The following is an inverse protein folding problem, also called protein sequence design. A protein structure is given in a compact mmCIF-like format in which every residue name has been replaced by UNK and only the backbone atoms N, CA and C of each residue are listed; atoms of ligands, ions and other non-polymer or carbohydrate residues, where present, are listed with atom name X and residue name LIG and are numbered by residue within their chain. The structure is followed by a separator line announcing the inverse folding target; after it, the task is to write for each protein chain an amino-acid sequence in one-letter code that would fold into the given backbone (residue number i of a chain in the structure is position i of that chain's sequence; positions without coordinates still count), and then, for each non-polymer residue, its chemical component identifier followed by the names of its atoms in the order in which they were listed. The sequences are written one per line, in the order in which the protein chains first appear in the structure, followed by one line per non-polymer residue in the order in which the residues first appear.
data_IF_857698709117
#
_entry.id   IF_857698709117
#
_cell.length_a   1.000
_cell.length_b   1.000
_cell.length_c   1.000
_cell.angle_alpha   90.00
_cell.angle_beta   90.00
_cell.angle_gamma   90.00
#
_symmetry.space_group_name_H-M   'P 1'
#
loop_
_entity.id
_entity.type
_entity.pdbx_description
1 polymer ?
#
# COMPACT_ATOMS: atom_id res chain seq x y z
N UNK A 1 -7.83 6.11 10.85
CA UNK A 1 -9.06 6.02 10.34
C UNK A 1 -9.80 5.33 10.22
N UNK A 2 -10.48 5.32 11.76
CA UNK A 2 -12.22 4.55 11.67
C UNK A 2 -13.20 5.46 10.21
N UNK A 3 -13.26 5.42 9.12
CA UNK A 3 -14.37 5.97 8.52
C UNK A 3 -15.66 5.89 9.00
N UNK A 4 -16.38 6.69 9.99
CA UNK A 4 -17.69 6.34 10.55
C UNK A 4 -18.05 5.54 9.24
N UNK A 5 -19.51 4.53 9.99
CA UNK A 5 -20.18 4.00 8.94
C UNK A 5 -21.19 5.14 8.63
N UNK A 6 -21.08 4.92 7.15
CA UNK A 6 -21.93 6.17 6.26
C UNK A 6 -21.78 6.65 5.00
N UNK A 7 -20.52 5.49 4.20
CA UNK A 7 -21.04 5.55 2.84
C UNK A 7 -19.99 6.00 2.40
N UNK A 8 -19.04 6.91 3.16
CA UNK A 8 -17.94 8.06 2.52
C UNK A 8 -16.92 7.35 1.99
N UNK A 9 -16.71 6.17 1.00
CA UNK A 9 -15.68 5.27 0.44
C UNK A 9 -14.70 5.93 -0.29
N UNK A 10 -13.25 6.12 -0.19
CA UNK A 10 -12.34 6.66 -1.23
C UNK A 10 -12.71 5.98 -2.76
N UNK A 11 -13.11 6.32 -3.70
CA UNK A 11 -13.49 6.70 -4.91
C UNK A 11 -12.04 6.14 -5.90
N UNK A 12 -11.08 7.12 -5.49
CA UNK A 12 -9.61 6.75 -5.83
C UNK A 12 -8.98 7.57 -5.29
N UNK A 13 -7.80 6.27 -5.03
CA UNK A 13 -6.79 6.82 -4.91
C UNK A 13 -5.29 6.51 -5.44
N UNK A 14 -4.69 8.02 -5.48
CA UNK A 14 -3.26 8.45 -6.26
C UNK A 14 -2.33 8.52 -5.77
N UNK A 15 -1.35 8.14 -5.46
CA UNK A 15 0.02 8.37 -4.70
C UNK A 15 1.03 8.17 -6.32
N UNK A 16 2.02 8.97 -5.78
CA UNK A 16 3.66 8.67 -6.43
C UNK A 16 5.03 8.36 -5.62
N UNK A 17 5.41 7.30 -5.80
CA UNK A 17 6.74 7.22 -5.27
C UNK A 17 7.42 6.64 -5.88
N UNK A 18 8.93 7.06 -5.27
CA UNK A 18 10.38 6.67 -5.90
C UNK A 18 10.65 5.87 -5.19
N UNK A 19 11.41 4.31 -6.64
CA UNK A 19 12.13 3.40 -6.15
C UNK A 19 12.92 3.36 -4.70
N UNK A 20 13.32 2.79 -3.82
CA UNK A 20 14.16 2.75 -2.69
C UNK A 20 15.69 2.59 -3.67
N UNK A 21 16.64 3.09 -2.71
CA UNK A 21 18.04 2.46 -3.23
C UNK A 21 17.99 1.04 -2.98
N UNK A 22 19.02 0.34 -3.53
CA UNK A 22 19.25 -1.59 -3.27
C UNK A 22 20.03 -1.85 -2.30
N UNK A 23 19.02 -3.10 -1.79
CA UNK A 23 19.29 -3.60 -0.73
C UNK A 23 20.81 -4.48 -0.35
N UNK A 24 21.13 -5.02 0.73
CA UNK A 24 22.24 -5.67 1.02
C UNK A 24 21.81 -7.00 1.42
N UNK A 25 22.21 -8.20 0.98
CA UNK A 25 21.48 -9.44 1.44
C UNK A 25 22.55 -10.37 2.01
N UNK A 26 22.02 -11.60 2.45
CA UNK A 26 21.01 -12.23 2.72
C UNK A 26 20.29 -13.00 3.97
N UNK A 27 19.11 -12.80 4.33
CA UNK A 27 18.10 -13.57 5.13
C UNK A 27 17.55 -13.67 6.55
N UNK A 28 16.31 -12.83 6.55
CA UNK A 28 14.97 -13.21 7.12
C UNK A 28 14.29 -11.98 7.30
N UNK A 29 12.59 -12.25 7.71
CA UNK A 29 11.35 -11.12 7.32
C UNK A 29 11.31 -10.36 7.96
N UNK A 30 11.31 -8.71 7.63
CA UNK A 30 10.98 -7.62 8.23
C UNK A 30 9.59 -6.95 7.21
N UNK A 31 8.60 -6.75 7.41
CA UNK A 31 7.29 -6.96 6.83
C UNK A 31 7.12 -5.35 7.11
N UNK A 32 7.12 -4.24 6.09
CA UNK A 32 6.82 -2.84 6.67
C UNK A 32 5.42 -2.56 6.29
N UNK A 33 4.65 -2.72 6.72
CA UNK A 33 2.94 -2.78 6.34
C UNK A 33 2.69 -1.07 7.10
N UNK A 34 2.70 -0.32 6.46
CA UNK A 34 2.10 1.06 6.83
C UNK A 34 1.04 1.58 5.89
N UNK A 35 -0.15 1.27 6.60
CA UNK A 35 -1.79 1.98 5.85
C UNK A 35 -1.69 3.75 6.39
N UNK A 36 -2.59 4.23 4.90
CA UNK A 36 -3.40 5.37 5.55
C UNK A 36 -4.06 5.08 6.72
N UNK A 37 -4.42 4.63 7.99
CA UNK A 37 -4.59 4.48 9.20
C UNK A 37 -3.99 3.53 9.74
N UNK A 38 -2.98 4.07 10.31
CA UNK A 38 -2.09 3.20 11.53
C UNK A 38 -2.43 1.94 12.41
N UNK A 39 -2.77 0.71 12.42
CA UNK A 39 -2.93 0.44 13.45
C UNK A 39 -1.90 -1.11 13.30
N UNK A 40 -1.49 -1.61 14.29
CA UNK A 40 -0.71 -3.05 14.58
C UNK A 40 -1.34 -3.90 15.47
N UNK A 41 -2.93 -3.84 15.22
CA UNK A 41 -3.36 -4.68 15.47
C UNK A 41 -4.61 -5.28 14.84
N UNK A 42 -4.47 -6.49 13.98
CA UNK A 42 -5.66 -7.05 13.57
C UNK A 42 -6.59 -7.99 14.25
N UNK A 43 -8.18 -7.81 14.16
CA UNK A 43 -9.26 -8.56 14.68
C UNK A 43 -10.22 -6.76 15.23
N UNK A 44 -11.53 -6.62 14.98
CA UNK A 44 -12.23 -8.05 14.49
C UNK A 44 -12.67 -8.22 13.28
N UNK A 45 -12.61 -9.87 12.50
CA UNK A 45 -13.31 -10.41 11.17
C UNK A 45 -13.61 -9.31 9.85
N UNK A 46 -13.51 -9.56 8.98
CA UNK A 46 -13.95 -9.53 7.46
C UNK A 46 -13.65 -8.35 6.48
N UNK A 47 -12.20 -7.74 7.09
CA UNK A 47 -11.98 -6.27 6.15
C UNK A 47 -10.68 -7.28 5.19
N UNK A 48 -11.08 -7.19 3.97
CA UNK A 48 -10.47 -7.62 3.04
C UNK A 48 -9.04 -6.22 2.70
N UNK A 49 -8.01 -6.25 2.19
CA UNK A 49 -7.03 -5.49 1.76
C UNK A 49 -6.88 -5.18 0.14
N UNK A 50 -7.14 -4.63 -0.15
CA UNK A 50 -6.44 -3.94 -1.45
C UNK A 50 -5.61 -3.01 -1.12
N UNK A 51 -4.44 -2.94 -2.29
CA UNK A 51 -3.11 -2.91 -2.39
C UNK A 51 -2.39 -2.70 -3.51
N UNK A 52 -1.74 -1.14 -4.03
CA UNK A 52 -0.88 -1.23 -4.89
C UNK A 52 0.66 -1.20 -4.04
N UNK A 53 1.35 -2.21 -4.70
CA UNK A 53 2.62 -3.14 -3.73
C UNK A 53 3.88 -2.77 -4.56
N UNK A 54 4.57 -2.05 -4.09
CA UNK A 54 6.04 -1.77 -3.91
C UNK A 54 6.75 -2.96 -3.66
N UNK A 55 7.75 -3.86 -3.99
CA UNK A 55 8.53 -4.63 -2.98
C UNK A 55 9.77 -5.08 -3.20
N UNK A 56 10.05 -5.54 -2.43
CA UNK A 56 11.98 -6.36 -2.96
C UNK A 56 12.36 -7.86 -2.04
N UNK A 57 12.55 -8.23 -2.53
CA UNK A 57 12.54 -9.61 -1.68
C UNK A 57 11.71 -10.99 -2.59
N UNK A 58 11.56 -12.14 -2.24
CA UNK A 58 10.94 -13.17 -2.16
C UNK A 58 9.62 -13.05 -1.43
N UNK A 59 8.19 -13.29 -2.17
CA UNK A 59 7.10 -13.36 -1.82
C UNK A 59 6.64 -14.54 -2.46
N UNK A 60 5.07 -14.51 -1.94
CA UNK A 60 3.96 -15.25 -3.06
C UNK A 60 3.68 -15.60 -4.18
N UNK A 61 4.03 -14.07 -4.88
CA UNK A 61 3.93 -13.43 -5.72
C UNK A 61 5.23 -13.98 -6.80
N UNK A 62 6.26 -14.44 -6.44
CA UNK A 62 7.48 -14.57 -6.44
C UNK A 62 8.44 -13.41 -6.32
N UNK A 63 9.52 -13.20 -6.95
CA UNK A 63 10.28 -11.77 -6.77
C UNK A 63 11.89 -12.39 -6.50
N UNK A 64 12.69 -11.90 -5.56
CA UNK A 64 14.39 -11.95 -5.70
C UNK A 64 15.14 -10.60 -5.26
N UNK A 65 16.31 -10.83 -5.37
CA UNK A 65 16.98 -9.35 -4.65
C UNK A 65 17.04 -7.95 -6.72
N UNK A 66 15.61 -7.62 -5.92
CA UNK A 66 15.18 -6.67 -7.14
C UNK A 66 14.04 -6.24 -6.43
N UNK A 67 13.14 -4.69 -6.73
CA UNK A 67 12.49 -4.18 -6.62
C UNK A 67 11.51 -4.66 -7.35
N UNK A 68 10.14 -4.66 -7.06
CA UNK A 68 8.88 -4.95 -8.06
C UNK A 68 7.42 -4.89 -7.75
N UNK A 69 6.44 -4.07 -8.75
CA UNK A 69 5.23 -4.04 -8.17
C UNK A 69 4.65 -5.07 -8.99
N UNK A 70 3.78 -5.02 -7.89
CA UNK A 70 2.09 -6.01 -8.20
C UNK A 70 0.93 -4.87 -7.31
N UNK A 71 -0.42 -5.25 -7.95
CA UNK A 71 -1.64 -5.53 -7.23
C UNK A 71 -1.69 -6.55 -6.43
N UNK A 72 -2.38 -6.14 -4.91
CA UNK A 72 -3.19 -7.40 -4.14
C UNK A 72 -4.03 -7.13 -3.71
N UNK A 73 -5.12 -8.25 -3.42
CA UNK A 73 -5.91 -8.21 -2.78
C UNK A 73 -6.00 -9.10 -1.65
N UNK A 74 -6.03 -8.91 -0.47
CA UNK A 74 -5.88 -10.20 0.36
C UNK A 74 -7.44 -9.93 1.45
N UNK A 75 -8.22 -11.30 1.86
CA UNK A 75 -9.43 -11.02 2.84
C UNK A 75 -9.59 -12.74 3.39
N UNK A 76 -10.18 -12.23 4.44
CA UNK A 76 -10.43 -14.07 4.90
C UNK A 76 -12.09 -13.73 4.85
N UNK A 77 -12.79 -15.11 4.62
CA UNK A 77 -13.80 -15.19 4.57
C UNK A 77 -14.47 -15.75 5.60
N UNK A 78 -15.58 -15.48 5.46
CA UNK A 78 -16.99 -15.89 6.57
C UNK A 78 -16.52 -17.62 7.13
N UNK A 79 -15.54 -17.89 6.52
CA UNK A 79 -15.55 -19.65 7.06
C UNK A 79 -13.87 -19.50 7.97
N UNK A 80 -13.39 -18.27 8.09
CA UNK A 80 -12.00 -17.89 8.44
C UNK A 80 -11.28 -18.74 7.52
N UNK A 81 -11.34 -18.56 6.43
CA UNK A 81 -10.05 -18.78 5.01
C UNK A 81 -9.56 -17.74 4.59
N UNK A 82 -8.27 -17.89 4.47
CA UNK A 82 -7.48 -16.29 3.69
C UNK A 82 -7.23 -16.88 2.24
N UNK A 83 -7.35 -16.27 1.58
CA UNK A 83 -7.62 -15.62 0.62
C UNK A 83 -6.37 -14.62 -0.29
N UNK A 84 -5.86 -14.83 -1.28
CA UNK A 84 -4.99 -14.11 -1.86
C UNK A 84 -5.07 -14.06 -3.36
N UNK A 85 -5.17 -12.69 -3.67
CA UNK A 85 -5.09 -12.30 -5.25
C UNK A 85 -4.33 -11.39 -5.54
N UNK A 86 -3.32 -11.43 -6.35
CA UNK A 86 -2.47 -10.82 -7.01
C UNK A 86 -1.65 -10.56 -8.59
N UNK A 87 -1.23 -9.95 -9.09
CA UNK A 87 -0.87 -9.50 -10.77
C UNK A 87 0.56 -10.43 -10.30
N UNK A 88 0.81 -11.12 -11.99
CA UNK A 88 2.68 -10.93 -11.93
C UNK A 88 3.12 -9.44 -11.66
N UNK A 89 4.65 -10.35 -11.10
CA UNK A 89 5.58 -9.13 -10.73
C UNK A 89 5.93 -8.43 -12.18
N UNK A 90 6.31 -7.23 -11.69
CA UNK A 90 6.78 -6.41 -13.09
C UNK A 90 7.76 -5.87 -11.88
N UNK A 91 9.10 -5.90 -12.59
CA UNK A 91 10.66 -5.58 -12.09
C UNK A 91 10.58 -3.80 -12.39
N UNK A 92 11.07 -2.89 -11.49
CA UNK A 92 11.09 -1.65 -11.69
C UNK A 92 13.09 -1.66 -11.19
N UNK A 93 13.37 -0.20 -11.11
CA UNK A 93 14.26 0.35 -10.79
C UNK A 93 14.05 1.27 -10.11
N UNK A 94 15.73 1.57 -9.23
CA UNK A 94 15.79 2.34 -8.07
C UNK A 94 15.46 3.80 -8.83
N UNK A 95 14.81 4.63 -7.95
CA UNK A 95 14.36 6.16 -8.55
C UNK A 95 13.28 6.15 -9.81
N UNK A 96 12.78 4.96 -10.27
CA UNK A 96 11.68 5.45 -10.71
C UNK A 96 10.66 5.57 -10.16
N UNK A 97 9.98 6.26 -10.77
CA UNK A 97 8.06 7.24 -10.43
C UNK A 97 7.31 6.13 -10.55
N UNK A 98 6.90 6.02 -9.94
CA UNK A 98 5.77 4.98 -9.44
C UNK A 98 3.83 5.33 -8.99
N UNK A 99 3.09 5.59 -9.88
CA UNK A 99 2.23 5.91 -9.54
C UNK A 99 1.48 5.00 -9.29
N UNK A 100 0.93 4.53 -7.63
CA UNK A 100 -0.46 3.59 -7.42
C UNK A 100 -1.77 4.30 -7.62
N UNK A 101 -2.60 3.30 -8.12
CA UNK A 101 -3.92 3.74 -8.27
C UNK A 101 -5.23 2.48 -7.80
N UNK A 102 -6.08 3.13 -7.22
CA UNK A 102 -7.32 2.17 -6.72
C UNK A 102 -8.45 3.02 -6.65
N UNK A 103 -9.37 2.59 -7.83
CA UNK A 103 -10.46 2.97 -7.99
C UNK A 103 -11.61 1.97 -7.69
N UNK A 104 -12.67 2.29 -7.06
CA UNK A 104 -13.72 1.75 -7.24
C UNK A 104 -14.55 2.49 -8.61
N UNK A 105 -14.72 0.58 -9.68
CA UNK A 105 -15.05 1.05 -11.16
C UNK A 105 -16.61 0.64 -11.16
N UNK A 106 -17.12 0.10 -10.47
CA UNK A 106 -18.38 0.02 -10.29
C UNK A 106 -18.96 0.01 -8.67
N UNK A 107 -20.69 -0.71 -8.56
CA UNK A 107 -21.04 -1.08 -7.52
C UNK A 107 -22.72 -1.14 -7.65
N UNK A 108 -22.94 -2.60 -7.29
CA UNK A 108 -24.18 -3.28 -7.08
C UNK A 108 -25.09 -3.23 -5.73
N UNK A 109 -26.09 -3.51 -5.47
CA UNK A 109 -26.61 -3.59 -3.79
C UNK A 109 -25.51 -4.59 -2.95
N UNK A 110 -24.86 -5.54 -3.21
CA UNK A 110 -24.14 -6.48 -2.75
C UNK A 110 -22.68 -6.25 -2.59
N UNK A 111 -22.01 -5.47 -3.68
CA UNK A 111 -20.84 -5.35 -4.06
C UNK A 111 -20.37 -4.33 -4.77
N UNK A 112 -18.88 -4.11 -4.34
CA UNK A 112 -18.00 -2.47 -4.69
C UNK A 112 -17.24 -3.23 -5.30
N UNK A 113 -17.08 -3.06 -7.20
CA UNK A 113 -16.04 -3.12 -7.98
C UNK A 113 -14.78 -2.32 -7.93
N UNK A 114 -13.38 -3.05 -7.78
CA UNK A 114 -12.20 -1.90 -7.44
C UNK A 114 -11.93 -2.70 -9.13
N UNK A 115 -10.47 -1.25 -9.29
CA UNK A 115 -9.67 -1.80 -10.05
C UNK A 115 -7.99 -1.17 -9.21
N UNK A 116 -7.12 -2.02 -9.06
CA UNK A 116 -5.80 -1.61 -8.51
C UNK A 116 -4.88 -1.91 -9.73
N UNK A 117 -3.71 -0.72 -9.90
CA UNK A 117 -2.65 -0.84 -10.61
C UNK A 117 -1.88 0.17 -10.41
N UNK A 118 -1.07 0.06 -11.29
CA UNK A 118 0.26 1.25 -11.28
C UNK A 118 -0.49 1.73 -12.52
N UNK A 119 0.19 2.92 -12.86
CA UNK A 119 -0.15 3.76 -14.26
C UNK A 119 0.92 3.28 -15.14
N UNK A 120 0.75 3.50 -15.88
CA UNK A 120 2.00 2.77 -17.51
C UNK A 120 2.24 1.51 -17.43
N UNK A 121 1.86 0.58 -16.38
CA UNK A 121 2.26 -0.59 -16.12
C UNK A 121 0.70 -1.88 -16.38
N UNK A 122 0.35 -1.68 -17.50
CA UNK A 122 -1.26 -2.53 -17.53
C UNK A 122 -1.20 -4.03 -17.16
N UNK A 123 0.38 -4.73 -16.92
CA UNK A 123 -0.24 -6.15 -16.03
C UNK A 123 -0.09 -5.93 -14.97
N UNK A 124 -0.07 -4.83 -14.52
CA UNK A 124 -0.25 -4.58 -12.82
C UNK A 124 -1.66 -4.69 -12.06
N UNK A 125 -2.80 -4.47 -13.37
CA UNK A 125 -4.28 -4.19 -13.44
C UNK A 125 -5.09 -5.42 -12.36
N UNK A 126 -5.27 -5.43 -11.05
CA UNK A 126 -6.09 -6.59 -10.54
C UNK A 126 -7.42 -5.78 -10.56
N UNK A 127 -8.28 -6.59 -11.21
CA UNK A 127 -10.17 -5.81 -10.85
C UNK A 127 -10.34 -7.15 -9.85
N UNK A 128 -11.46 -6.89 -9.02
CA UNK A 128 -12.03 -7.58 -8.21
C UNK A 128 -13.39 -7.21 -7.84
N UNK A 129 -14.04 -7.90 -7.23
CA UNK A 129 -15.65 -7.22 -6.66
C UNK A 129 -15.29 -7.97 -5.36
N UNK A 130 -16.33 -7.38 -3.97
CA UNK A 130 -16.49 -7.51 -2.92
C UNK A 130 -17.71 -7.18 -2.30
N UNK A 131 -17.74 -7.82 -1.26
CA UNK A 131 -18.89 -7.77 -0.25
C UNK A 131 -18.39 -7.45 0.99
N UNK A 132 -17.19 -6.98 0.96
CA UNK A 132 -16.74 -6.41 2.13
C UNK A 132 -15.80 -4.78 1.58
N UNK A 133 -16.45 -4.33 2.90
CA UNK A 133 -16.68 -2.76 3.17
C UNK A 133 -15.16 -2.53 3.06
N UNK A 134 -14.43 -1.64 2.19
CA UNK A 134 -12.78 -1.44 2.02
C UNK A 134 -12.64 -0.03 2.26
N UNK A 135 -12.45 0.16 3.97
CA UNK A 135 -12.43 1.31 4.87
C UNK A 135 -10.59 1.56 5.03
N UNK A 136 -10.30 1.02 4.34
CA UNK A 136 -8.22 1.64 4.25
C UNK A 136 -7.84 1.65 2.81
N UNK A 137 -7.77 3.22 2.72
CA UNK A 137 -6.47 3.48 1.61
C UNK A 137 -5.03 3.34 1.98
N UNK A 138 -4.57 2.39 1.22
CA UNK A 138 -3.05 1.47 1.22
C UNK A 138 -2.22 2.43 -0.17
N UNK A 139 -0.91 3.05 0.49
CA UNK A 139 0.26 2.76 -0.63
C UNK A 139 1.27 1.93 0.30
N UNK A 140 1.59 0.47 -0.29
CA UNK A 140 2.36 -0.33 0.19
C UNK A 140 4.10 -0.44 -0.29
N UNK A 141 4.69 -0.12 0.28
CA UNK A 141 5.76 -0.66 0.28
C UNK A 141 6.28 -1.83 1.14
N UNK A 142 6.93 -3.06 0.86
CA UNK A 142 7.46 -4.11 1.66
C UNK A 142 8.37 -4.64 1.20
N UNK A 143 9.28 -4.56 2.12
CA UNK A 143 10.07 -5.76 2.56
C UNK A 143 9.98 -7.01 2.65
N UNK A 144 10.83 -7.68 1.96
CA UNK A 144 10.66 -9.40 2.58
C UNK A 144 12.45 -10.08 2.26
N UNK A 145 12.44 -11.05 3.34
CA UNK A 145 13.78 -11.30 4.11
C UNK A 145 14.32 -10.22 4.11
N UNK A 146 14.76 -9.16 5.15
CA UNK A 146 15.56 -8.12 5.22
C UNK A 146 15.10 -8.33 6.94
N UNK A 147 16.29 -8.65 7.79
CA UNK A 147 16.82 -9.04 9.49
C UNK A 147 17.10 -7.91 10.26
N UNK A 148 17.41 -6.72 9.80
CA UNK A 148 17.65 -5.38 10.34
C UNK A 148 18.05 -4.66 9.54
N UNK A 149 18.52 -3.54 9.89
CA UNK A 149 18.57 -2.04 9.35
C UNK A 149 19.83 -2.48 8.39
N UNK A 150 20.74 -2.84 8.29
CA UNK A 150 21.55 -3.47 7.31
C UNK A 150 21.11 -3.78 5.93
N UNK A 151 19.93 -4.38 5.86
CA UNK A 151 19.33 -5.23 4.71
C UNK A 151 18.09 -4.15 4.10
N UNK A 152 18.06 -2.58 4.92
CA UNK A 152 16.85 -1.92 4.65
C UNK A 152 17.72 -1.07 3.70
N UNK A 153 16.98 -0.17 2.54
CA UNK A 153 17.79 0.93 1.81
C UNK A 153 18.64 2.02 2.98
N UNK A 154 19.20 3.19 1.94
CA UNK A 154 19.76 4.10 2.67
C UNK A 154 19.12 4.72 2.18
N UNK A 155 18.76 5.78 2.88
CA UNK A 155 18.16 7.77 2.35
C UNK A 155 16.78 7.54 2.73
N UNK A 156 16.03 8.07 1.36
CA UNK A 156 14.69 8.50 1.79
C UNK A 156 13.60 8.19 0.53
N UNK A 157 13.03 8.01 0.78
CA UNK A 157 11.63 7.70 -0.11
C UNK A 157 10.43 8.40 -0.18
N UNK A 158 10.18 9.17 -1.02
CA UNK A 158 9.19 9.71 -0.77
C UNK A 158 7.78 9.24 -1.35
N UNK A 159 6.54 9.78 -0.71
CA UNK A 159 5.37 9.33 -0.90
C UNK A 159 4.87 10.31 -1.05
N UNK A 160 4.54 11.22 -2.97
CA UNK A 160 4.19 12.27 -3.01
C UNK A 160 2.49 12.43 -3.64
N UNK A 161 2.00 13.54 -3.91
CA UNK A 161 0.52 13.70 -4.78
C UNK A 161 -0.31 12.82 -4.12
N UNK A 162 -0.33 12.28 -2.41
CA UNK A 162 -1.33 11.43 -2.12
C UNK A 162 -2.82 12.18 -2.66
N UNK A 163 -3.79 11.76 -3.39
CA UNK A 163 -4.67 12.21 -3.34
C UNK A 163 -5.67 10.84 -2.88
N UNK A 164 -6.67 11.07 -1.92
CA UNK A 164 -8.04 10.76 -1.65
C UNK A 164 -9.30 11.12 -2.11
N UNK A 165 -9.86 10.52 -2.89
CA UNK A 165 -11.27 11.56 -3.50
C UNK A 165 -12.22 10.26 -3.37
N UNK A 166 -13.57 11.12 -2.76
CA UNK A 166 -14.84 10.72 -2.77
C UNK A 166 -15.93 10.57 -3.40
N UNK A 167 -16.56 9.52 -3.68
CA UNK A 167 -17.56 9.28 -4.68
C UNK A 167 -18.33 10.59 -4.96
N UNK A 168 -18.46 11.22 -4.15
CA UNK A 168 -19.63 12.88 -3.80
C UNK A 168 -18.68 13.56 -4.71
N UNK A 169 -17.38 13.41 -4.80
CA UNK A 169 -16.69 14.62 -5.50
C UNK A 169 -16.13 14.93 -4.15
N UNK A 170 -14.65 15.70 -4.19
CA UNK A 170 -14.07 16.78 -3.12
C UNK A 170 -13.14 15.69 -2.90
N UNK A 171 -12.59 15.95 -1.24
CA UNK A 171 -11.48 15.34 -0.68
C UNK A 171 -11.75 15.19 1.19
N UNK A 172 -11.47 14.15 1.44
CA UNK A 172 -12.12 13.80 2.86
C UNK A 172 -11.03 14.81 3.94
N UNK A 173 -11.14 15.36 4.71
CA UNK A 173 -10.76 15.71 6.10
C UNK A 173 -9.76 15.04 6.41
N UNK A 174 -8.30 14.89 6.16
CA UNK A 174 -7.33 13.98 6.58
C UNK A 174 -6.57 14.40 7.44
N UNK A 175 -5.84 13.65 8.69
CA UNK A 175 -4.45 14.33 9.73
C UNK A 175 -3.94 12.40 9.44
N UNK A 176 -2.88 12.79 9.14
CA UNK A 176 -1.77 11.95 8.88
C UNK A 176 -1.38 11.45 10.50
N UNK A 177 -1.52 10.40 10.89
CA UNK A 177 -0.45 9.99 12.49
C UNK A 177 0.31 9.06 11.49
N UNK A 178 1.13 9.03 12.42
CA UNK A 178 2.38 8.43 12.20
C UNK A 178 3.14 7.52 12.80
N UNK A 179 3.96 6.41 12.72
CA UNK A 179 4.16 5.24 13.15
C UNK A 179 5.48 5.13 12.73
N UNK A 180 6.79 5.02 13.45
CA UNK A 180 8.07 4.89 13.61
C UNK A 180 8.34 3.33 13.50
N UNK A 181 9.52 2.80 13.01
CA UNK A 181 9.87 1.76 13.31
C UNK A 181 11.43 1.99 14.27
N UNK A 182 11.26 1.69 15.55
CA UNK A 182 12.77 2.17 15.79
C UNK A 182 13.38 1.07 16.40
N UNK A 183 13.30 -0.15 16.14
CA UNK A 183 13.99 -0.97 16.14
C UNK A 183 14.55 -1.13 14.98
N UNK A 184 14.58 -0.55 13.63
CA UNK A 184 14.53 -0.89 12.56
C UNK A 184 15.01 0.75 11.58
N UNK A 185 15.35 1.83 12.65
CA UNK A 185 15.86 3.15 12.41
C UNK A 185 14.84 3.66 11.13
N UNK A 186 13.25 3.59 10.79
CA UNK A 186 13.02 3.82 10.08
C UNK A 186 11.96 5.01 10.74
N UNK A 187 11.75 6.00 10.37
CA UNK A 187 11.22 7.68 10.52
C UNK A 187 10.50 7.98 9.47
N UNK A 188 9.08 8.07 9.87
CA UNK A 188 8.22 8.89 8.73
C UNK A 188 8.15 10.33 9.21
N UNK A 189 8.10 10.89 8.53
CA UNK A 189 7.83 12.66 7.71
C UNK A 189 6.67 13.09 7.48
N UNK A 190 6.09 13.80 7.95
CA UNK A 190 4.34 14.27 7.28
C UNK A 190 5.39 15.39 6.83
N UNK A 191 5.32 15.31 5.32
CA UNK A 191 5.80 17.25 4.90
C UNK A 191 4.56 17.90 4.38
N UNK A 192 3.48 17.30 4.00
CA UNK A 192 2.27 17.54 3.71
C UNK A 192 0.95 17.00 4.25
N UNK A 193 0.09 17.18 4.81
CA UNK A 193 -0.88 17.27 5.86
C UNK A 193 -2.10 16.72 4.87
N UNK A 194 -3.20 15.95 5.28
CA UNK A 194 -4.29 16.04 4.29
C UNK A 194 -4.67 15.08 2.92
N UNK A 195 -5.21 14.65 2.45
CA UNK A 195 -5.90 14.20 1.13
C UNK A 195 -5.92 14.28 0.11
N UNK A 196 -4.88 15.62 -0.15
CA UNK A 196 -5.26 16.78 -1.47
C UNK A 196 -3.95 16.94 -1.73
N UNK A 197 -3.27 16.02 -2.63
CA UNK A 197 -1.61 16.19 -2.89
C UNK A 197 -1.38 15.96 -1.28
N UNK A 198 -1.24 15.17 -1.03
CA UNK A 198 -0.27 14.78 0.62
C UNK A 198 0.51 13.92 0.28
N UNK A 199 1.77 14.79 1.60
CA UNK A 199 3.35 13.86 1.31
C UNK A 199 3.59 13.43 2.43
N UNK A 200 4.40 12.11 2.26
CA UNK A 200 4.75 11.29 3.47
C UNK A 200 6.46 11.40 3.00
N UNK A 201 7.38 11.20 3.66
CA UNK A 201 8.76 11.10 3.68
C UNK A 201 8.88 9.59 4.85
N UNK A 202 9.13 8.30 3.86
CA UNK A 202 9.91 7.17 4.65
C UNK A 202 11.65 7.55 4.80
N UNK A 203 12.06 7.38 5.77
CA UNK A 203 12.94 8.13 6.23
C UNK A 203 14.29 6.79 6.61
N UNK A 204 15.41 5.78 6.00
CA UNK A 204 15.50 4.68 6.14
C UNK A 204 16.85 4.60 7.22
N UNK A 205 17.49 3.54 7.77
CA UNK A 205 18.82 3.59 8.46
C UNK A 205 19.80 4.53 7.67
N UNK A 206 20.87 5.04 8.50
CA UNK A 206 21.74 5.95 7.25
C UNK A 206 23.44 4.92 7.64
#
# INVERSE_FOLDING_TARGET
MHIQSGRTIPTSTRFLTSVPRGMSLPTRQITILRRCSFSTHFEPATTGILQPVLQYGPSAAGGGQYWSIASWYLYTDTSDVDHAYYTTLIEVSSGDPLTGIMNMIDADDTHDYWKCSFDSYSDSSLKIGTAQELIYATETLETYNSTGESDLPTGTTNMEDIYLKLKTGGYPTLTWEVYNDAADSISINVVKDGSNGGEVDIVYPS
#
